data_IF_327169819534
#
_entry.id   IF_327169819534
#
_cell.length_a   1.000
_cell.length_b   1.000
_cell.length_c   1.000
_cell.angle_alpha   90.00
_cell.angle_beta   90.00
_cell.angle_gamma   90.00
#
_symmetry.space_group_name_H-M   'P 1'
#
loop_
_entity.id
_entity.type
_entity.pdbx_description
1 polymer ?
#
# COMPACT_ATOMS: atom_id res chain seq x y z
N UNK A 1 -3.43 13.64 -14.25
CA UNK A 1 -1.70 13.16 -14.48
C UNK A 1 -3.17 11.14 -14.34
N UNK A 2 -3.23 11.15 -14.97
CA UNK A 2 -4.00 9.64 -14.64
C UNK A 2 -2.72 8.93 -15.21
N UNK A 3 -2.88 7.91 -13.69
CA UNK A 3 -2.19 6.54 -13.76
C UNK A 3 -2.67 5.91 -14.75
N UNK A 4 -1.83 4.96 -15.01
CA UNK A 4 -1.94 3.47 -16.00
C UNK A 4 -2.59 2.65 -14.65
N UNK A 5 -4.12 2.06 -15.17
CA UNK A 5 -4.89 0.78 -14.28
C UNK A 5 -4.19 -0.48 -14.46
N UNK A 6 -3.97 -1.21 -13.70
CA UNK A 6 -3.27 -2.29 -13.40
C UNK A 6 -4.29 -3.17 -12.65
N UNK A 7 -5.05 -3.99 -13.68
CA UNK A 7 -6.34 -4.74 -13.64
C UNK A 7 -6.53 -5.11 -12.01
N UNK A 8 -7.38 -4.48 -11.40
CA UNK A 8 -8.22 -5.23 -10.21
C UNK A 8 -8.69 -6.56 -10.52
N UNK A 9 -8.15 -8.03 -9.90
CA UNK A 9 -9.25 -9.08 -10.35
C UNK A 9 -10.31 -8.82 -9.91
N UNK A 10 -11.68 -9.24 -10.36
CA UNK A 10 -13.38 -9.24 -10.25
C UNK A 10 -13.03 -8.64 -8.82
N UNK A 11 -13.62 -7.62 -8.39
CA UNK A 11 -13.94 -6.84 -7.35
C UNK A 11 -15.84 -6.38 -8.03
N UNK A 12 -16.53 -6.99 -6.72
CA UNK A 12 -18.24 -7.04 -6.68
C UNK A 12 -18.19 -5.07 -6.48
N UNK A 13 -17.12 -4.47 -5.97
CA UNK A 13 -17.60 -2.78 -6.00
C UNK A 13 -16.47 -2.30 -5.81
N UNK A 14 -15.96 -1.47 -6.44
CA UNK A 14 -14.67 -0.42 -6.97
C UNK A 14 -14.32 0.44 -5.58
N UNK A 15 -13.70 0.03 -4.86
CA UNK A 15 -12.95 0.92 -3.52
C UNK A 15 -12.17 1.90 -3.95
N UNK A 16 -11.37 1.94 -5.19
CA UNK A 16 -10.74 3.04 -6.01
C UNK A 16 -9.34 2.31 -6.36
N UNK A 17 -8.48 3.25 -6.93
CA UNK A 17 -7.45 3.08 -7.96
C UNK A 17 -6.24 2.81 -7.43
N UNK A 18 -5.46 1.99 -7.70
CA UNK A 18 -4.04 2.07 -6.88
C UNK A 18 -3.15 2.96 -7.52
N UNK A 19 -2.11 3.77 -8.14
CA UNK A 19 -1.56 3.97 -9.21
C UNK A 19 -0.18 2.92 -8.89
N UNK A 20 0.01 2.91 -10.05
CA UNK A 20 1.35 2.22 -10.37
C UNK A 20 3.19 2.78 -10.30
N UNK A 21 3.10 3.96 -10.56
CA UNK A 21 4.32 4.53 -9.65
C UNK A 21 4.15 6.03 -9.07
N UNK A 22 4.78 6.44 -8.29
CA UNK A 22 5.22 7.70 -7.34
C UNK A 22 4.92 9.11 -8.04
N UNK A 23 3.97 8.83 -9.19
CA UNK A 23 3.96 10.32 -9.98
C UNK A 23 2.48 11.00 -9.48
N UNK A 24 2.88 12.41 -9.45
CA UNK A 24 2.07 13.78 -8.74
C UNK A 24 1.37 13.13 -7.68
N UNK A 25 2.31 12.92 -7.04
CA UNK A 25 2.64 12.91 -5.18
C UNK A 25 1.55 11.54 -4.91
N UNK A 26 1.84 10.66 -5.52
CA UNK A 26 1.37 9.51 -4.84
C UNK A 26 2.31 9.00 -4.44
N UNK A 27 1.92 8.58 -2.90
CA UNK A 27 2.72 7.96 -2.14
C UNK A 27 2.92 6.41 -2.06
N UNK A 28 3.79 5.74 -1.80
CA UNK A 28 3.92 4.07 -2.00
C UNK A 28 3.26 3.67 -0.25
N UNK A 29 2.09 2.53 -1.15
CA UNK A 29 1.53 1.56 0.00
C UNK A 29 2.25 0.65 0.55
N UNK A 30 2.51 0.38 1.69
CA UNK A 30 3.45 -0.42 2.30
C UNK A 30 2.79 -1.39 2.70
N UNK A 31 2.78 -3.03 2.51
CA UNK A 31 1.90 -4.00 2.95
C UNK A 31 2.98 -5.03 3.92
N UNK A 32 2.05 -5.15 5.08
CA UNK A 32 2.92 -5.78 6.12
C UNK A 32 2.33 -6.89 6.77
N UNK A 33 2.77 -7.90 7.06
CA UNK A 33 2.51 -9.26 7.18
C UNK A 33 2.49 -9.57 8.67
N UNK A 34 1.69 -9.83 9.57
CA UNK A 34 1.80 -9.94 11.06
C UNK A 34 1.86 -11.59 11.32
N UNK A 35 2.63 -12.31 12.17
CA UNK A 35 3.21 -13.10 12.65
C UNK A 35 1.33 -14.16 12.52
N UNK A 36 0.63 -13.70 12.75
CA UNK A 36 -0.50 -14.34 13.03
C UNK A 36 -1.50 -14.22 11.34
N UNK A 37 -0.89 -14.13 10.32
CA UNK A 37 -1.50 -13.56 9.01
C UNK A 37 -2.49 -12.55 8.46
N UNK A 38 -2.48 -11.55 9.61
CA UNK A 38 -2.70 -10.35 9.41
C UNK A 38 -2.47 -9.38 8.28
N UNK A 39 -2.75 -8.54 7.43
CA UNK A 39 -2.60 -7.25 6.64
C UNK A 39 -2.38 -6.04 7.31
N UNK A 40 -1.44 -5.69 7.44
CA UNK A 40 -1.43 -4.24 7.39
C UNK A 40 -0.86 -3.18 6.36
N UNK A 41 -1.34 -2.24 5.94
CA UNK A 41 -1.32 -1.42 5.01
C UNK A 41 -0.94 0.32 5.60
N UNK A 42 0.35 0.41 5.33
CA UNK A 42 0.70 1.80 5.43
C UNK A 42 0.98 2.42 4.05
N UNK A 43 0.90 4.23 4.64
CA UNK A 43 2.10 4.78 3.33
C UNK A 43 3.28 5.54 4.36
N UNK A 44 3.05 5.30 5.84
CA UNK A 44 4.35 6.20 6.52
C UNK A 44 5.11 4.88 6.39
N UNK A 45 6.47 5.04 6.24
CA UNK A 45 7.99 4.80 6.50
C UNK A 45 7.95 4.41 7.75
N UNK A 46 7.83 5.54 8.73
CA UNK A 46 8.28 5.00 9.96
C UNK A 46 7.28 4.23 10.76
N UNK A 47 5.90 3.96 10.04
CA UNK A 47 4.65 3.13 10.91
C UNK A 47 5.45 1.63 10.56
N UNK A 48 5.71 1.50 9.24
CA UNK A 48 6.56 0.47 8.43
C UNK A 48 7.82 -0.10 9.53
N UNK A 49 8.47 0.97 9.50
CA UNK A 49 9.73 0.66 9.94
C UNK A 49 9.55 0.05 11.63
N UNK A 50 8.93 1.02 12.71
CA UNK A 50 8.11 0.19 14.03
C UNK A 50 7.48 -1.14 13.81
N UNK A 51 6.79 -1.28 13.02
CA UNK A 51 6.19 -2.68 12.88
C UNK A 51 7.37 -3.51 12.21
N UNK A 52 8.16 -3.87 11.41
CA UNK A 52 8.93 -4.61 11.42
C UNK A 52 9.82 -4.47 12.71
N UNK A 53 10.57 -3.89 13.31
CA UNK A 53 11.34 -3.53 14.11
C UNK A 53 11.18 -3.99 15.49
N UNK A 54 9.51 -3.56 15.88
CA UNK A 54 9.13 -3.53 17.32
C UNK A 54 7.56 -4.64 17.21
N UNK A 55 7.13 -4.70 16.48
CA UNK A 55 6.00 -5.53 15.99
C UNK A 55 5.85 -6.70 15.60
N UNK A 56 6.83 -7.39 15.15
CA UNK A 56 7.66 -8.49 14.28
C UNK A 56 6.68 -8.74 13.34
N UNK A 57 6.62 -7.87 12.11
CA UNK A 57 5.67 -7.75 11.41
C UNK A 57 6.81 -7.83 10.16
N UNK A 58 6.54 -8.81 9.14
CA UNK A 58 7.45 -8.99 7.83
C UNK A 58 6.84 -8.19 6.99
N UNK A 59 7.67 -7.19 6.00
CA UNK A 59 7.41 -6.36 4.56
C UNK A 59 7.40 -7.48 3.78
N UNK A 60 5.80 -7.16 3.19
CA UNK A 60 5.67 -7.81 2.10
C UNK A 60 6.40 -6.76 0.29
N UNK A 61 6.39 -5.60 0.63
CA UNK A 61 6.77 -4.71 0.17
C UNK A 61 5.89 -3.75 -0.16
N UNK A 62 6.09 -3.15 -1.63
CA UNK A 62 5.17 -1.92 -2.03
C UNK A 62 4.03 -2.48 -2.93
N UNK A 63 2.58 -2.74 -2.63
CA UNK A 63 1.97 -2.72 -3.37
C UNK A 63 1.44 -2.15 -4.46
N UNK A 64 1.30 -0.91 -3.91
CA UNK A 64 0.81 -0.25 -5.19
C UNK A 64 1.25 1.33 -4.45
N UNK A 65 0.66 2.80 -5.33
CA UNK A 65 1.02 4.04 -4.70
C UNK A 65 -0.57 4.54 -4.48
N UNK A 66 -0.67 5.78 -3.60
CA UNK A 66 -1.72 6.25 -3.33
C UNK A 66 -1.83 7.75 -3.46
N UNK A 67 -2.95 8.43 -3.99
CA UNK A 67 -2.71 9.70 -3.90
C UNK A 67 -3.26 10.07 -2.58
N UNK A 68 -2.27 11.10 -1.85
CA UNK A 68 -2.70 12.04 -0.49
C UNK A 68 -3.73 13.21 -0.62
N UNK A 69 -3.82 13.99 -2.24
CA UNK A 69 -4.34 14.87 -2.48
C UNK A 69 -5.59 14.56 -3.44
N UNK A 70 -7.06 15.20 -3.13
CA UNK A 70 -7.94 15.44 -4.10
C UNK A 70 -7.61 15.77 -5.52
#
# INVERSE_FOLDING_TARGET
CEGANQGAGSIDDTLGYLATSADCGATALYRLRSPAGRHFYTISAAERDNAINNLSYISEGTTGYVWTSP
#
